data_IF_216862148765
#
_entry.id   IF_216862148765
#
_cell.length_a   1.000
_cell.length_b   1.000
_cell.length_c   1.000
_cell.angle_alpha   90.00
_cell.angle_beta   90.00
_cell.angle_gamma   90.00
#
_symmetry.space_group_name_H-M   'P 1'
#
loop_
_entity.id
_entity.type
_entity.pdbx_description
1 polymer ?
#
# COMPACT_ATOMS: atom_id res chain seq x y z
N UNK A 1 -30.65 24.77 -0.23
CA UNK A 1 -29.43 24.76 -0.90
C UNK A 1 -28.71 23.46 0.59
N UNK A 2 -29.19 22.03 0.02
CA UNK A 2 -29.15 20.91 0.69
C UNK A 2 -27.24 20.68 0.67
N UNK A 3 -26.44 20.91 1.40
CA UNK A 3 -24.98 20.73 1.47
C UNK A 3 -24.91 19.65 1.60
N UNK A 4 -24.93 18.78 0.72
CA UNK A 4 -24.43 17.33 0.29
C UNK A 4 -23.09 17.12 1.06
N UNK A 5 -23.00 16.98 2.59
CA UNK A 5 -22.25 16.73 3.01
C UNK A 5 -21.29 14.85 2.52
N UNK A 6 -20.40 15.49 1.34
CA UNK A 6 -19.80 14.16 1.08
C UNK A 6 -19.84 13.36 2.14
N UNK A 7 -20.01 12.22 2.51
CA UNK A 7 -19.46 11.39 3.81
C UNK A 7 -18.09 11.18 3.43
N UNK A 8 -16.92 11.45 3.54
CA UNK A 8 -15.56 10.75 3.07
C UNK A 8 -15.58 9.47 3.68
N UNK A 9 -16.05 8.48 3.26
CA UNK A 9 -15.96 7.09 4.01
C UNK A 9 -14.41 6.67 3.92
N UNK A 10 -14.52 6.36 5.46
CA UNK A 10 -12.99 5.92 5.37
C UNK A 10 -12.41 5.07 4.50
N UNK A 11 -11.07 5.12 4.01
CA UNK A 11 -10.68 4.19 2.81
C UNK A 11 -10.89 2.59 2.94
N UNK A 12 -11.24 1.94 2.16
CA UNK A 12 -11.27 0.62 2.35
C UNK A 12 -9.89 -0.18 1.64
N UNK A 13 -9.58 -1.14 2.63
CA UNK A 13 -8.31 -1.76 2.05
C UNK A 13 -9.33 -3.04 1.28
N UNK A 14 -8.98 -2.94 -0.59
CA UNK A 14 -9.44 -3.56 -1.38
C UNK A 14 -8.92 -4.79 -1.56
N UNK A 15 -7.18 -4.84 -1.35
CA UNK A 15 -6.26 -5.74 -1.84
C UNK A 15 -5.34 -5.59 -0.72
N UNK A 16 -4.16 -6.66 -0.53
CA UNK A 16 -2.94 -6.46 -0.35
C UNK A 16 -1.91 -7.20 -1.22
N UNK A 17 -1.50 -6.88 -1.91
CA UNK A 17 0.11 -7.57 -2.53
C UNK A 17 1.78 -7.73 -2.09
N UNK A 18 2.02 -8.69 -2.30
CA UNK A 18 3.03 -9.01 -1.73
C UNK A 18 3.98 -9.31 -2.79
N UNK A 19 5.01 -8.42 -3.02
CA UNK A 19 5.96 -8.81 -4.29
C UNK A 19 7.34 -8.46 -3.75
N UNK A 20 8.70 -9.40 -4.46
CA UNK A 20 9.49 -9.64 -4.01
C UNK A 20 10.56 -8.38 -4.86
N UNK A 21 9.72 -7.83 -5.56
CA UNK A 21 10.42 -6.56 -6.66
C UNK A 21 10.59 -4.80 -5.99
N UNK A 22 11.45 -4.55 -6.64
CA UNK A 22 10.59 -2.68 -6.73
C UNK A 22 9.92 -2.63 -7.21
N UNK A 23 9.94 -3.25 -9.06
CA UNK A 23 9.30 -3.19 -10.20
C UNK A 23 8.32 -3.47 -10.46
N UNK A 24 8.12 -4.54 -9.61
CA UNK A 24 6.78 -5.03 -9.66
C UNK A 24 5.47 -4.39 -8.78
N UNK A 25 6.33 -3.44 -7.79
CA UNK A 25 5.51 -2.95 -6.51
C UNK A 25 5.62 -1.32 -7.22
N UNK A 26 6.29 -1.15 -8.29
CA UNK A 26 5.91 0.42 -8.59
C UNK A 26 4.78 0.18 -9.99
N UNK A 27 4.51 -0.72 -10.62
CA UNK A 27 3.96 -1.34 -11.58
C UNK A 27 2.54 -1.58 -10.98
N UNK A 28 2.02 -2.24 -9.67
CA UNK A 28 0.96 -2.20 -9.20
C UNK A 28 0.57 -0.48 -8.71
N UNK A 29 1.24 0.21 -8.29
CA UNK A 29 1.25 1.66 -7.93
C UNK A 29 0.90 2.37 -8.93
N UNK A 30 1.23 2.32 -10.36
CA UNK A 30 0.70 2.67 -11.16
C UNK A 30 -0.77 2.30 -12.07
N UNK A 31 -0.69 1.24 -11.44
CA UNK A 31 -2.00 0.69 -11.87
C UNK A 31 -3.35 0.93 -11.34
N UNK A 32 -3.14 0.96 -10.05
CA UNK A 32 -3.59 2.12 -8.79
C UNK A 32 -3.95 3.00 -9.37
N UNK A 33 -3.09 3.80 -9.52
CA UNK A 33 -3.21 5.76 -10.07
C UNK A 33 -3.93 5.66 -11.12
N UNK A 34 -3.85 4.97 -12.36
CA UNK A 34 -4.91 4.65 -14.05
C UNK A 34 -6.07 4.57 -12.97
N UNK A 35 -6.65 3.16 -12.49
CA UNK A 35 -7.62 3.26 -11.33
C UNK A 35 -8.66 3.98 -10.70
N UNK A 36 -7.79 5.45 -10.01
CA UNK A 36 -7.86 6.54 -9.33
C UNK A 36 -7.73 5.53 -7.72
N UNK A 37 -7.25 4.68 -7.48
CA UNK A 37 -7.07 3.94 -6.15
C UNK A 37 -6.12 4.55 -5.19
N UNK A 38 -6.82 4.33 -4.15
CA UNK A 38 -5.48 4.81 -2.70
C UNK A 38 -4.41 3.36 -2.91
N UNK A 39 -3.08 3.90 -2.31
CA UNK A 39 -1.46 2.99 -2.45
C UNK A 39 -1.56 3.07 -1.00
N UNK A 40 -0.92 2.17 0.23
CA UNK A 40 0.24 2.43 0.81
C UNK A 40 1.10 1.13 0.58
N UNK A 41 2.41 2.49 0.12
CA UNK A 41 3.33 1.04 0.30
C UNK A 41 4.34 1.04 1.57
N UNK A 42 4.62 -0.26 1.73
CA UNK A 42 5.85 -0.23 2.77
C UNK A 42 6.85 -1.79 2.00
N UNK A 43 7.84 -1.48 2.94
CA UNK A 43 8.81 -2.71 2.49
C UNK A 43 9.15 -3.44 3.82
N UNK A 44 9.50 -4.81 4.20
CA UNK A 44 10.08 -5.65 4.85
C UNK A 44 11.32 -6.38 4.61
N UNK A 45 11.91 -6.65 5.45
CA UNK A 45 12.99 -7.95 5.17
C UNK A 45 12.76 -9.25 5.73
N UNK A 46 12.86 -10.16 5.12
CA UNK A 46 12.18 -11.58 5.15
C UNK A 46 13.55 -12.39 5.43
N UNK A 47 12.88 -13.57 5.87
CA UNK A 47 14.18 -14.69 5.77
C UNK A 47 13.80 -15.29 4.16
N UNK A 48 15.01 -15.41 3.57
CA UNK A 48 14.76 -16.50 2.42
C UNK A 48 15.01 -17.60 2.78
N UNK A 49 13.94 -18.21 1.97
CA UNK A 49 12.85 -19.81 2.13
C UNK A 49 14.05 -20.48 1.72
N UNK A 50 15.29 -19.96 0.69
CA UNK A 50 16.38 -21.19 0.48
C UNK A 50 17.29 -21.04 1.25
N UNK A 51 17.59 -19.98 2.14
CA UNK A 51 18.98 -19.71 3.07
C UNK A 51 18.93 -19.07 3.78
N UNK A 52 18.68 -20.07 5.50
CA UNK A 52 18.25 -19.54 6.89
C UNK A 52 19.51 -17.89 6.89
N UNK A 53 20.45 -18.16 6.58
CA UNK A 53 21.52 -16.58 6.71
C UNK A 53 21.21 -15.38 5.62
N UNK A 54 20.64 -15.86 4.95
CA UNK A 54 19.74 -14.38 4.02
C UNK A 54 18.41 -13.88 4.34
N UNK A 55 18.58 -12.34 4.48
CA UNK A 55 17.46 -11.32 4.18
C UNK A 55 16.90 -11.19 2.76
N UNK A 56 15.98 -11.59 1.91
CA UNK A 56 14.79 -10.13 0.97
C UNK A 56 14.36 -9.21 1.43
N UNK A 57 14.17 -8.79 0.52
CA UNK A 57 13.45 -7.18 0.75
C UNK A 57 11.95 -7.86 -0.13
N UNK A 58 11.09 -7.38 0.98
CA UNK A 58 9.66 -7.76 0.06
C UNK A 58 8.67 -6.66 0.33
N UNK A 59 7.94 -6.69 -0.51
CA UNK A 59 7.14 -5.09 -0.68
C UNK A 59 5.81 -5.23 -0.92
N UNK A 60 4.80 -4.66 0.10
CA UNK A 60 4.16 -5.13 0.70
C UNK A 60 3.44 -3.37 -0.11
N UNK A 61 2.07 -3.58 -1.73
CA UNK A 61 1.30 -2.77 -1.66
C UNK A 61 -0.18 -2.99 -1.17
N UNK A 62 -0.64 -2.21 -0.24
CA UNK A 62 -2.07 -2.20 -0.18
C UNK A 62 -2.94 -1.21 -0.51
N UNK A 63 -3.69 -1.80 -1.53
CA UNK A 63 -4.89 -0.68 -2.20
C UNK A 63 -6.02 -0.68 -1.53
N UNK A 64 -6.43 0.29 -1.62
CA UNK A 64 -7.22 1.14 -1.48
C UNK A 64 -8.57 1.55 -2.09
N UNK A 65 -9.74 2.01 -1.59
CA UNK A 65 -10.79 2.42 -2.60
C UNK A 65 -10.41 3.94 -2.78
N UNK A 66 -10.17 4.67 -2.29
CA UNK A 66 -9.22 5.71 -2.31
C UNK A 66 -8.30 6.28 -1.09
N UNK A 67 -7.42 7.45 -1.17
CA UNK A 67 -6.26 7.85 -0.82
C UNK A 67 -6.09 7.53 0.61
N UNK A 68 -5.54 6.41 1.63
CA UNK A 68 -5.69 6.62 2.92
C UNK A 68 -4.72 7.41 3.69
N UNK A 69 -5.31 8.33 4.50
CA UNK A 69 -4.72 8.79 5.27
C UNK A 69 -3.54 8.87 5.61
N UNK A 70 -2.43 9.35 5.76
CA UNK A 70 -1.27 9.09 6.85
C UNK A 70 -1.46 9.09 7.72
N UNK A 71 -1.20 8.84 8.55
CA UNK A 71 -1.06 8.46 10.13
C UNK A 71 0.25 9.49 10.19
N UNK A 72 0.34 10.44 11.12
CA UNK A 72 1.60 11.63 11.71
C UNK A 72 2.13 10.26 12.56
N UNK A 73 3.72 10.26 11.98
CA UNK A 73 4.34 9.82 12.56
C UNK A 73 4.45 10.20 14.33
N UNK A 74 4.22 9.74 15.05
CA UNK A 74 4.30 10.10 16.82
C UNK A 74 5.81 10.66 16.63
N UNK A 75 5.61 12.20 17.01
CA UNK A 75 6.93 13.09 17.15
C UNK A 75 7.59 12.28 18.44
N UNK A 76 8.66 11.36 18.83
CA UNK A 76 9.44 10.99 19.95
C UNK A 76 10.41 11.90 20.83
#
# INVERSE_FOLDING_TARGET
MSTDAVEFAAPQLLSTNILDSAEEAIEAVHAADVLGLGVRLSNRLVQDEESEDVLVEEWVVEVYSTVPEVAEDPED
#
